data_IF_709900940631
#
_entry.id   IF_709900940631
#
_cell.length_a   1.000
_cell.length_b   1.000
_cell.length_c   1.000
_cell.angle_alpha   90.00
_cell.angle_beta   90.00
_cell.angle_gamma   90.00
#
_symmetry.space_group_name_H-M   'P 1'
#
loop_
_entity.id
_entity.type
_entity.pdbx_description
1 polymer ?
#
# COMPACT_ATOMS: atom_id res chain seq x y z
N UNK A 1 -12.83 -4.09 13.94
CA UNK A 1 -13.01 -3.04 13.72
C UNK A 1 -13.76 -1.92 14.10
N UNK A 2 -14.82 -2.60 15.11
CA UNK A 2 -15.93 -1.91 16.02
C UNK A 2 -15.30 -1.45 16.96
N UNK A 3 -14.18 -2.53 17.82
CA UNK A 3 -13.64 -2.11 18.69
C UNK A 3 -12.63 -1.09 18.96
N UNK A 4 -11.80 -1.24 17.27
CA UNK A 4 -10.80 -0.02 17.32
C UNK A 4 -11.68 1.10 16.90
N UNK A 5 -12.84 1.53 16.18
CA UNK A 5 -13.57 2.46 16.07
C UNK A 5 -13.97 2.95 17.39
N UNK A 6 -14.28 2.32 18.94
CA UNK A 6 -14.84 2.71 19.94
C UNK A 6 -13.63 3.37 20.41
N UNK A 7 -12.48 2.16 20.25
CA UNK A 7 -11.23 2.90 21.47
C UNK A 7 -10.65 4.35 20.68
N UNK A 8 -10.45 4.41 18.99
CA UNK A 8 -10.63 5.78 18.69
C UNK A 8 -11.30 6.85 19.25
N UNK A 9 -12.68 6.45 19.42
CA UNK A 9 -13.97 7.65 19.41
C UNK A 9 -13.86 7.57 21.48
N UNK A 10 -13.07 6.97 22.07
CA UNK A 10 -13.17 6.91 23.32
C UNK A 10 -12.29 8.29 23.47
N UNK A 11 -10.73 7.93 22.95
CA UNK A 11 -9.59 8.82 23.00
C UNK A 11 -9.52 10.21 22.16
N UNK A 12 -10.90 10.12 21.53
CA UNK A 12 -10.31 11.96 20.26
C UNK A 12 -11.95 12.22 19.66
N UNK A 13 -11.65 13.10 19.68
CA UNK A 13 -13.46 13.92 19.08
C UNK A 13 -12.68 13.88 17.59
N UNK A 14 -11.43 14.12 17.19
CA UNK A 14 -10.76 14.66 15.95
C UNK A 14 -9.74 13.58 15.39
N UNK A 15 -9.78 13.30 14.28
CA UNK A 15 -8.85 12.73 13.53
C UNK A 15 -8.04 13.58 12.56
N UNK A 16 -6.63 13.87 12.59
CA UNK A 16 -5.52 14.16 11.38
C UNK A 16 -5.19 12.94 10.36
N UNK A 17 -4.91 11.95 10.85
CA UNK A 17 -4.56 11.28 9.73
C UNK A 17 -5.09 9.77 10.08
N UNK A 18 -5.04 9.03 9.33
CA UNK A 18 -5.61 7.36 8.97
C UNK A 18 -4.39 6.86 8.39
N UNK A 19 -3.94 5.80 8.82
CA UNK A 19 -3.13 5.29 8.09
C UNK A 19 -3.44 3.75 8.11
N UNK A 20 -4.23 2.73 6.91
CA UNK A 20 -4.44 2.03 6.53
C UNK A 20 -3.81 0.37 6.16
N UNK A 21 -2.84 0.65 7.66
CA UNK A 21 -1.75 -0.05 7.46
C UNK A 21 -1.83 -1.90 7.75
N UNK A 22 -2.76 -1.98 8.11
CA UNK A 22 -3.24 -3.92 8.28
C UNK A 22 -3.39 -4.83 6.50
N UNK A 23 -2.83 -5.45 6.79
CA UNK A 23 -2.60 -6.49 4.96
C UNK A 23 -2.72 -7.78 5.49
N UNK A 24 -3.01 -8.84 4.99
CA UNK A 24 -2.46 -10.57 4.74
C UNK A 24 -2.56 -10.48 3.67
N UNK A 25 -1.89 -11.74 3.22
CA UNK A 25 -1.20 -12.21 1.93
C UNK A 25 -1.36 -13.92 2.01
N UNK A 26 -1.43 -14.81 1.09
CA UNK A 26 -1.47 -16.26 0.42
C UNK A 26 -0.80 -16.11 -0.55
N UNK A 27 0.06 -17.10 -0.45
CA UNK A 27 0.71 -17.63 -2.11
C UNK A 27 0.83 -18.84 -1.63
N UNK A 28 0.14 -19.88 -3.42
CA UNK A 28 0.42 -20.85 -3.70
C UNK A 28 0.19 -21.26 -4.87
N UNK A 29 0.60 -22.25 -5.79
CA UNK A 29 0.38 -22.67 -7.23
C UNK A 29 -0.95 -22.52 -7.48
N UNK A 30 -1.25 -22.06 -8.82
CA UNK A 30 -2.84 -21.87 -9.45
C UNK A 30 -3.47 -22.83 -9.19
N UNK A 31 -2.85 -24.25 -9.68
CA UNK A 31 -3.93 -25.52 -9.42
C UNK A 31 -4.09 -25.98 -7.85
N UNK A 32 -3.35 -25.43 -6.86
CA UNK A 32 -3.34 -26.08 -5.27
C UNK A 32 -4.13 -24.38 -4.66
N UNK A 33 -4.13 -23.34 -5.15
CA UNK A 33 -4.62 -22.37 -4.30
C UNK A 33 -6.27 -22.53 -3.87
N UNK A 34 -6.07 -22.36 -2.71
CA UNK A 34 -7.50 -22.20 -2.06
C UNK A 34 -8.49 -21.88 -2.06
N UNK A 35 -9.83 -21.88 -2.48
CA UNK A 35 -10.74 -21.06 -2.47
C UNK A 35 -10.84 -19.89 -1.08
N UNK A 36 -10.60 -20.73 0.16
CA UNK A 36 -10.81 -19.94 1.88
C UNK A 36 -9.69 -19.04 1.43
N UNK A 37 -8.70 -18.87 0.92
CA UNK A 37 -7.90 -18.00 0.96
C UNK A 37 -8.19 -16.47 0.56
N UNK A 38 -8.79 -16.81 -0.39
CA UNK A 38 -9.46 -15.19 -1.23
C UNK A 38 -10.48 -14.48 -0.28
N UNK A 39 -11.14 -14.78 0.43
CA UNK A 39 -12.35 -14.67 1.71
C UNK A 39 -10.70 -14.00 2.90
N UNK A 40 -10.17 -14.30 3.54
CA UNK A 40 -9.23 -14.29 4.22
C UNK A 40 -8.49 -13.06 3.66
N UNK A 41 -7.83 -12.62 2.72
CA UNK A 41 -6.75 -11.68 1.86
C UNK A 41 -7.96 -10.60 1.70
N UNK A 42 -9.12 -10.99 1.02
CA UNK A 42 -9.70 -9.67 1.16
C UNK A 42 -10.48 -9.02 1.86
N UNK A 43 -10.64 -9.55 3.12
CA UNK A 43 -11.73 -9.04 3.96
C UNK A 43 -10.61 -8.52 5.11
N UNK A 44 -9.05 -8.74 5.39
CA UNK A 44 -8.33 -7.50 5.82
C UNK A 44 -7.86 -6.52 5.25
N UNK A 45 -8.00 -6.82 3.92
CA UNK A 45 -7.13 -5.61 2.55
C UNK A 45 -7.76 -4.86 2.03
N UNK A 46 -9.33 -5.31 1.58
CA UNK A 46 -9.99 -4.49 1.20
C UNK A 46 -11.04 -3.42 2.16
N UNK A 47 -12.12 -4.94 2.54
CA UNK A 47 -13.45 -4.67 3.25
C UNK A 47 -13.15 -4.16 4.35
N UNK A 48 -11.98 -4.36 5.23
CA UNK A 48 -11.40 -4.23 6.57
C UNK A 48 -10.95 -2.55 6.48
N UNK A 49 -10.37 -2.33 5.55
CA UNK A 49 -9.76 -1.18 4.80
C UNK A 49 -10.81 -0.01 4.77
N UNK A 50 -12.22 -0.69 3.92
CA UNK A 50 -12.59 0.62 3.87
C UNK A 50 -14.16 0.52 5.07
N UNK A 51 -14.72 -0.56 5.71
CA UNK A 51 -15.62 0.00 6.59
C UNK A 51 -14.61 0.69 7.67
N UNK A 52 -13.51 0.80 8.29
CA UNK A 52 -12.56 1.84 9.21
C UNK A 52 -12.72 2.87 8.86
N UNK A 53 -12.65 3.01 7.46
CA UNK A 53 -12.68 4.39 6.81
C UNK A 53 -13.80 5.08 6.85
N UNK A 54 -15.11 4.11 6.43
CA UNK A 54 -16.17 4.54 6.93
C UNK A 54 -16.76 4.60 8.38
N UNK A 55 -16.11 4.24 8.90
CA UNK A 55 -16.65 4.29 10.67
C UNK A 55 -15.62 5.63 11.30
N UNK A 56 -14.70 6.02 10.69
CA UNK A 56 -13.80 7.19 11.04
C UNK A 56 -13.95 8.56 10.36
N UNK A 57 -15.33 8.57 9.27
CA UNK A 57 -15.27 9.30 8.89
C UNK A 57 -15.31 10.46 9.31
N UNK A 58 -16.52 10.62 9.98
CA UNK A 58 -16.91 11.67 10.89
C UNK A 58 -15.50 12.48 11.53
N UNK A 59 -14.95 11.89 12.11
CA UNK A 59 -14.17 12.39 13.50
C UNK A 59 -12.84 12.86 12.31
N UNK A 60 -12.80 12.03 10.57
CA UNK A 60 -11.60 12.79 10.14
C UNK A 60 -11.85 14.02 9.67
N UNK A 61 -13.37 14.24 9.77
CA UNK A 61 -14.12 15.45 8.53
C UNK A 61 -14.22 16.66 9.59
N UNK A 62 -14.06 16.08 11.01
CA UNK A 62 -14.03 17.42 12.12
C UNK A 62 -13.06 17.86 12.67
N UNK A 63 -11.77 17.06 11.82
CA UNK A 63 -10.24 17.74 11.62
C UNK A 63 -9.98 18.36 10.70
N UNK A 64 -10.48 18.19 9.49
CA UNK A 64 -10.65 18.70 8.20
C UNK A 64 -10.78 20.24 7.90
N UNK A 65 -9.51 20.76 7.31
CA UNK A 65 -9.78 22.32 7.28
C UNK A 65 -9.03 22.07 5.62
N UNK A 66 -9.81 23.70 5.15
CA UNK A 66 -9.51 23.88 3.62
C UNK A 66 -7.72 24.36 3.08
N UNK A 67 -7.40 24.40 4.53
CA UNK A 67 -5.57 24.78 4.83
C UNK A 67 -4.17 23.58 5.08
N UNK A 68 -5.25 22.92 6.12
CA UNK A 68 -4.78 21.40 6.50
C UNK A 68 -5.57 20.54 6.45
N UNK A 69 -6.01 19.79 5.10
CA UNK A 69 -6.72 18.69 5.32
C UNK A 69 -6.32 17.23 5.88
N UNK A 70 -7.51 16.76 6.26
CA UNK A 70 -7.33 15.41 6.80
C UNK A 70 -6.39 14.27 5.98
N UNK A 71 -5.83 13.53 6.13
CA UNK A 71 -5.50 13.00 5.42
C UNK A 71 -5.83 11.06 5.47
N UNK A 72 -5.73 9.96 4.89
CA UNK A 72 -6.19 9.34 4.55
C UNK A 72 -4.83 8.16 3.60
N UNK A 73 -3.97 7.56 4.58
CA UNK A 73 -2.88 6.82 3.32
C UNK A 73 -3.34 5.39 3.90
N UNK A 74 -3.10 4.64 2.25
CA UNK A 74 -3.71 3.35 2.54
C UNK A 74 -2.29 2.51 1.88
N UNK A 75 -2.06 1.05 2.72
CA UNK A 75 -0.81 0.36 1.94
C UNK A 75 -1.51 -0.38 1.20
N UNK A 76 -0.92 -0.02 -0.38
CA UNK A 76 -0.99 -1.27 -1.31
C UNK A 76 -0.06 -1.70 -1.54
N UNK A 77 0.51 -1.86 -2.75
CA UNK A 77 1.72 -2.81 -2.88
C UNK A 77 2.17 -2.71 -4.67
N UNK A 78 3.50 -2.40 -4.77
CA UNK A 78 4.10 -3.08 -6.39
C UNK A 78 3.23 -4.02 -7.03
N UNK A 79 2.73 -4.79 -6.35
CA UNK A 79 1.81 -6.10 -7.22
C UNK A 79 0.41 -5.95 -7.50
N UNK A 80 0.11 -4.50 -7.07
CA UNK A 80 -1.59 -4.21 -7.11
C UNK A 80 -1.32 -3.47 -8.49
N UNK A 81 -0.04 -3.02 -9.25
CA UNK A 81 0.22 -2.28 -10.58
C UNK A 81 0.94 -3.40 -11.17
N UNK A 82 1.31 -4.35 -10.84
CA UNK A 82 2.51 -4.99 -11.70
C UNK A 82 2.53 -6.58 -11.17
N UNK A 83 2.40 -7.68 -12.22
CA UNK A 83 2.59 -8.41 -11.92
C UNK A 83 4.30 -9.15 -11.45
N UNK A 84 4.16 -9.74 -9.96
CA UNK A 84 5.73 -10.42 -9.72
C UNK A 84 5.29 -11.45 -9.34
N UNK A 85 5.74 -12.98 -9.64
CA UNK A 85 6.18 -14.05 -9.21
C UNK A 85 4.55 -14.45 -9.24
N UNK A 86 4.54 -15.93 -9.11
CA UNK A 86 3.52 -16.44 -9.32
C UNK A 86 2.87 -16.97 -7.71
N UNK A 87 2.06 -16.85 -7.69
CA UNK A 87 0.90 -17.66 -6.48
C UNK A 87 -0.13 -16.56 -5.49
N UNK A 88 0.69 -15.45 -5.22
CA UNK A 88 -0.18 -14.81 -4.33
C UNK A 88 -1.16 -13.07 -5.24
N UNK A 89 -2.11 -14.99 -5.73
CA UNK A 89 -2.79 -14.04 -6.66
C UNK A 89 -4.53 -12.85 -6.16
N UNK A 90 -4.87 -13.49 -4.75
CA UNK A 90 -5.89 -12.76 -3.92
C UNK A 90 -4.88 -11.72 -3.45
N UNK A 91 -3.66 -11.24 -3.01
CA UNK A 91 -3.27 -11.02 -2.60
C UNK A 91 -2.87 -9.88 -3.25
N UNK A 92 -2.32 -9.66 -4.57
CA UNK A 92 -1.91 -8.84 -6.13
C UNK A 92 -3.46 -8.36 -6.27
N UNK A 93 -4.45 -8.92 -6.32
CA UNK A 93 -5.85 -8.15 -7.06
C UNK A 93 -6.27 -7.61 -5.42
N UNK A 94 -6.07 -7.93 -4.18
CA UNK A 94 -6.52 -7.21 -3.47
C UNK A 94 -5.78 -5.69 -3.22
N UNK A 95 -4.62 -5.88 -3.74
CA UNK A 95 -3.62 -4.27 -3.77
C UNK A 95 -4.20 -3.65 -4.93
N UNK A 96 -4.34 -3.90 -6.12
CA UNK A 96 -4.73 -3.64 -7.09
C UNK A 96 -6.80 -2.82 -6.64
N UNK A 97 -7.34 -3.27 -6.09
CA UNK A 97 -8.64 -2.98 -5.21
C UNK A 97 -8.16 -1.54 -4.80
N UNK A 98 -6.98 -2.02 -3.79
CA UNK A 98 -6.72 -0.84 -2.62
C UNK A 98 -6.60 0.40 -3.65
N UNK A 99 -5.49 0.34 -4.51
CA UNK A 99 -5.05 1.40 -5.59
C UNK A 99 -6.54 2.13 -6.21
N UNK A 100 -7.51 1.54 -6.22
CA UNK A 100 -8.58 1.62 -7.99
C UNK A 100 -9.42 2.41 -6.06
N UNK A 101 -9.86 1.70 -4.99
CA UNK A 101 -10.69 2.37 -4.22
C UNK A 101 -10.08 3.59 -3.74
N UNK A 102 -8.72 3.68 -3.33
CA UNK A 102 -7.87 5.05 -3.45
C UNK A 102 -8.38 6.33 -3.90
N UNK A 103 -8.50 5.85 -5.36
CA UNK A 103 -8.92 7.13 -6.03
C UNK A 103 -10.35 7.43 -6.21
N UNK A 104 -10.93 6.19 -5.78
CA UNK A 104 -12.59 6.60 -5.88
C UNK A 104 -12.62 7.56 -4.95
N UNK A 105 -12.17 7.08 -3.59
CA UNK A 105 -12.32 7.88 -1.80
C UNK A 105 -11.68 9.20 -2.37
N UNK A 106 -10.52 9.42 -2.79
CA UNK A 106 -10.14 11.06 -3.29
C UNK A 106 -11.12 11.78 -3.99
N UNK A 107 -11.40 11.06 -4.83
CA UNK A 107 -12.31 12.14 -5.57
C UNK A 107 -13.63 12.45 -4.56
N UNK A 108 -14.62 11.21 -4.19
CA UNK A 108 -15.45 11.66 -3.16
C UNK A 108 -15.25 12.70 -1.86
N UNK A 109 -14.35 12.32 -1.00
CA UNK A 109 -13.79 12.69 0.01
C UNK A 109 -12.75 14.14 -0.51
N UNK A 110 -12.16 14.47 -1.49
CA UNK A 110 -11.96 15.81 -1.48
C UNK A 110 -12.31 17.30 -1.49
N UNK A 111 -13.55 17.48 -1.76
CA UNK A 111 -14.84 18.52 -1.70
C UNK A 111 -14.81 18.67 0.07
N UNK A 112 -14.77 17.63 1.05
CA UNK A 112 -14.66 17.43 2.63
C UNK A 112 -13.00 17.87 3.00
N UNK A 113 -12.15 18.73 2.42
CA UNK A 113 -11.02 18.40 3.17
C UNK A 113 -10.25 17.81 3.42
N UNK A 114 -10.40 15.96 2.67
CA UNK A 114 -9.30 14.86 3.43
C UNK A 114 -9.37 14.56 1.97
N UNK A 115 -7.67 14.29 2.07
CA UNK A 115 -6.65 13.29 0.92
C UNK A 115 -6.48 11.93 1.17
N UNK A 116 -6.71 11.32 0.04
CA UNK A 116 -6.80 10.16 0.07
C UNK A 116 -5.28 9.52 -0.63
N UNK A 117 -4.57 9.27 -0.50
CA UNK A 117 -3.36 8.51 -1.80
C UNK A 117 -2.83 7.02 -0.64
N UNK A 118 -1.95 6.37 -1.84
CA UNK A 118 -1.86 5.37 -1.60
C UNK A 118 -0.30 4.96 -1.53
N UNK A 119 0.58 4.14 -0.59
CA UNK A 119 2.13 3.88 -1.15
C UNK A 119 1.77 2.10 -1.93
N UNK A 120 2.82 2.38 -3.07
CA UNK A 120 2.69 0.58 -3.29
C UNK A 120 4.07 0.10 -3.00
N UNK A 121 4.58 0.24 -2.00
CA UNK A 121 5.79 -0.55 -1.42
C UNK A 121 6.02 -1.60 -2.13
N UNK A 122 7.48 -1.98 -2.70
CA UNK A 122 8.25 -2.72 -3.17
C UNK A 122 8.56 -3.59 -2.22
N UNK A 123 9.98 -4.38 -1.58
CA UNK A 123 10.80 -5.44 -0.43
C UNK A 123 11.11 -4.40 0.11
N UNK A 124 9.78 -4.52 1.39
CA UNK A 124 10.26 -4.05 2.49
C UNK A 124 10.81 -4.85 4.01
N UNK A 125 11.37 -4.82 4.92
CA UNK A 125 11.84 -5.75 6.07
C UNK A 125 10.12 -5.68 6.73
N UNK A 126 9.52 -6.88 6.57
CA UNK A 126 8.44 -7.15 7.90
C UNK A 126 7.86 -8.15 8.21
N UNK A 127 7.20 -8.87 9.00
CA UNK A 127 6.72 -10.06 9.79
C UNK A 127 6.23 -10.88 8.29
N UNK A 128 5.70 -10.24 7.30
CA UNK A 128 5.41 -10.85 6.27
C UNK A 128 6.32 -11.36 5.07
N UNK A 129 7.52 -10.55 5.31
CA UNK A 129 8.22 -10.84 4.06
C UNK A 129 10.00 -11.61 4.81
N UNK A 130 9.51 -11.99 6.14
CA UNK A 130 10.75 -12.34 7.23
C UNK A 130 11.74 -13.54 6.31
N UNK A 131 10.81 -14.32 6.03
CA UNK A 131 11.07 -15.59 5.08
C UNK A 131 12.24 -15.30 3.68
N UNK A 132 12.09 -13.57 3.69
CA UNK A 132 13.31 -13.40 2.10
C UNK A 132 14.02 -12.37 2.95
N UNK A 133 13.80 -11.88 4.05
CA UNK A 133 15.00 -11.57 4.70
C UNK A 133 15.77 -12.12 5.85
N UNK A 134 15.78 -13.43 6.08
CA UNK A 134 16.12 -14.54 6.89
C UNK A 134 17.83 -14.25 6.99
N UNK A 135 18.30 -14.13 5.58
CA UNK A 135 20.07 -14.17 5.64
C UNK A 135 20.18 -13.07 4.71
N UNK A 136 21.31 -12.57 4.77
CA UNK A 136 22.12 -11.56 4.10
C UNK A 136 21.88 -11.37 2.45
N UNK A 137 22.51 -12.61 2.63
CA UNK A 137 22.75 -13.24 1.33
C UNK A 137 21.17 -13.02 -0.09
N UNK A 138 19.83 -13.70 0.82
CA UNK A 138 18.89 -13.56 0.38
C UNK A 138 18.45 -11.97 0.18
N UNK A 139 18.76 -11.58 1.12
CA UNK A 139 18.61 -10.39 0.88
C UNK A 139 19.13 -9.38 -0.57
N UNK A 140 20.20 -9.83 -0.47
CA UNK A 140 21.28 -9.34 -1.72
C UNK A 140 21.09 -9.94 -2.87
N UNK A 141 20.27 -11.15 -2.62
CA UNK A 141 20.03 -11.73 -4.05
C UNK A 141 18.74 -10.80 -4.76
N UNK A 142 17.70 -10.68 -3.47
CA UNK A 142 16.65 -9.42 -3.79
C UNK A 142 17.10 -9.02 -4.42
N UNK A 143 17.71 -7.83 -3.85
CA UNK A 143 18.21 -6.45 -3.86
C UNK A 143 19.06 -6.68 -5.78
N UNK A 144 19.26 -7.49 -6.50
CA UNK A 144 19.59 -7.38 -7.52
C UNK A 144 19.19 -7.37 -8.69
N UNK A 145 17.74 -7.69 -8.30
CA UNK A 145 16.17 -7.62 -9.07
C UNK A 145 15.73 -6.16 -9.19
N UNK A 146 16.14 -5.18 -8.29
CA UNK A 146 16.04 -4.14 -8.01
C UNK A 146 16.99 -2.98 -8.69
N UNK A 147 16.51 -2.01 -9.63
CA UNK A 147 16.68 -1.26 -10.15
C UNK A 147 18.10 -0.25 -8.70
N UNK A 148 17.90 -0.03 -7.67
CA UNK A 148 18.38 1.01 -6.64
C UNK A 148 19.33 -0.64 -5.77
N UNK A 149 19.64 -1.60 -6.72
CA UNK A 149 20.21 -2.46 -5.80
C UNK A 149 19.81 -2.53 -4.39
N UNK A 150 18.84 -2.19 -3.58
CA UNK A 150 18.78 -2.35 -2.35
C UNK A 150 17.23 -2.32 -2.47
N UNK A 151 16.88 -3.10 -0.97
CA UNK A 151 15.74 -3.25 -0.44
C UNK A 151 14.92 -1.60 0.25
N UNK A 152 13.62 -1.38 0.43
CA UNK A 152 13.26 -0.55 1.24
C UNK A 152 13.48 -0.62 2.97
N UNK A 153 14.27 0.67 3.27
CA UNK A 153 14.26 0.60 4.59
C UNK A 153 13.28 1.49 5.27
N UNK A 154 12.85 1.21 6.53
CA UNK A 154 11.70 2.13 7.05
C UNK A 154 11.63 3.39 6.94
N UNK A 155 13.23 4.25 7.22
CA UNK A 155 13.24 5.50 7.13
C UNK A 155 12.58 6.17 5.60
N UNK A 156 12.46 5.12 4.30
CA UNK A 156 11.83 5.31 3.17
C UNK A 156 11.15 5.53 2.99
N UNK A 157 10.31 4.66 3.80
CA UNK A 157 8.56 4.84 3.73
C UNK A 157 8.30 6.23 5.21
N UNK A 158 8.65 5.95 6.07
CA UNK A 158 8.51 6.98 6.64
C UNK A 158 8.50 8.12 6.18
N UNK A 159 9.43 8.64 5.61
CA UNK A 159 9.72 10.03 5.11
C UNK A 159 9.11 10.14 3.86
N UNK A 160 8.28 9.44 3.34
CA UNK A 160 6.91 9.69 2.22
C UNK A 160 5.86 9.85 3.20
N UNK A 161 5.67 8.93 4.23
CA UNK A 161 4.36 9.91 5.25
C UNK A 161 4.74 10.75 5.86
N UNK A 162 5.83 11.31 5.88
CA UNK A 162 5.65 12.66 6.58
C UNK A 162 5.38 13.65 5.40
N UNK A 163 5.77 13.40 4.41
CA UNK A 163 5.87 14.20 3.27
C UNK A 163 3.81 14.33 2.88
N UNK A 164 3.28 13.26 3.14
CA UNK A 164 2.08 13.29 2.64
C UNK A 164 0.98 13.95 4.34
N UNK A 165 1.73 13.81 5.41
CA UNK A 165 1.16 14.17 6.29
C UNK A 165 0.70 15.48 6.53
N UNK A 166 2.35 16.00 6.00
CA UNK A 166 2.69 17.53 6.40
C UNK A 166 2.15 18.60 5.31
N UNK A 167 2.34 19.67 5.46
CA UNK A 167 2.23 20.86 4.50
C UNK A 167 2.31 20.74 2.97
N UNK A 168 3.68 20.16 2.50
CA UNK A 168 3.25 19.42 1.43
C UNK A 168 2.75 18.72 0.63
N UNK A 169 2.02 17.64 1.10
CA UNK A 169 0.88 16.92 0.76
C UNK A 169 -0.33 17.53 0.94
N UNK A 170 -0.42 18.49 1.25
CA UNK A 170 -2.11 18.85 1.65
C UNK A 170 -2.76 18.95 0.14
N UNK A 171 -2.02 19.34 -1.09
CA UNK A 171 -2.63 19.56 -2.41
C UNK A 171 -2.42 18.32 -2.85
N UNK A 172 -2.08 16.86 -2.29
CA UNK A 172 -1.67 15.95 -2.93
C UNK A 172 -3.02 14.70 -2.47
N UNK A 173 -3.54 14.13 -3.31
CA UNK A 173 -4.66 13.47 -3.50
C UNK A 173 -4.38 12.63 -4.67
N UNK A 174 -5.72 11.43 -4.29
CA UNK A 174 -5.92 10.03 -5.16
C UNK A 174 -4.57 9.72 -6.31
N UNK A 175 -3.23 9.91 -5.91
CA UNK A 175 -2.45 9.03 -5.90
C UNK A 175 -1.63 8.09 -5.26
N UNK A 176 -1.38 6.74 -6.25
CA UNK A 176 -0.58 5.84 -5.95
C UNK A 176 0.94 6.08 -6.30
N UNK A 177 1.52 6.36 -4.81
CA UNK A 177 3.28 6.62 -4.68
C UNK A 177 3.98 5.08 -4.78
N UNK A 178 4.81 4.71 -5.95
CA UNK A 178 5.37 3.26 -5.43
C UNK A 178 6.82 4.23 -4.49
N UNK A 179 7.02 3.08 -4.23
CA UNK A 179 8.24 3.17 -2.90
C UNK A 179 8.74 1.57 -3.17
N UNK A 180 9.56 1.46 -4.07
CA UNK A 180 9.57 0.08 -4.74
C UNK A 180 11.30 -0.01 -5.39
N UNK A 181 11.81 1.29 -5.17
CA UNK A 181 13.06 1.16 -5.56
C UNK A 181 13.17 1.56 -7.93
N UNK A 182 12.20 1.66 -8.00
CA UNK A 182 12.41 1.47 -9.57
C UNK A 182 11.59 0.27 -10.39
N UNK A 183 11.24 -0.95 -9.01
CA UNK A 183 10.57 -2.03 -10.11
C UNK A 183 9.59 -1.50 -10.76
N UNK A 184 8.64 -0.65 -10.47
CA UNK A 184 7.81 -0.82 -11.34
C UNK A 184 7.62 -0.36 -12.86
N UNK A 185 9.24 0.32 -13.20
CA UNK A 185 9.41 0.59 -14.69
C UNK A 185 10.48 -0.37 -14.70
N UNK A 186 10.71 -0.92 -14.18
CA UNK A 186 11.81 -2.07 -14.53
C UNK A 186 10.91 -3.70 -15.94
N UNK A 187 11.14 -2.95 -16.93
CA UNK A 187 10.69 -4.02 -18.00
C UNK A 187 11.33 -5.12 -18.12
N UNK A 188 12.85 -5.50 -17.58
CA UNK A 188 13.33 -6.79 -17.86
C UNK A 188 14.46 -6.23 -18.73
N UNK A 189 15.12 -7.56 -19.34
CA UNK A 189 16.28 -6.78 -20.39
C UNK A 189 15.73 -6.68 -21.15
N UNK A 190 16.72 -5.53 -22.44
CA UNK A 190 15.79 -4.83 -23.62
C UNK A 190 15.72 -5.59 -24.41
N UNK A 191 14.13 -5.56 -25.11
CA UNK A 191 13.54 -6.10 -25.84
C UNK A 191 14.84 -6.87 -27.10
N UNK A 192 15.34 -5.89 -27.53
CA UNK A 192 16.36 -6.22 -28.80
C UNK A 192 17.81 -6.36 -28.40
N UNK A 193 18.10 -6.40 -27.21
CA UNK A 193 19.31 -6.97 -26.97
C UNK A 193 19.94 -8.13 -27.34
N UNK A 194 18.57 -9.43 -27.72
CA UNK A 194 18.88 -10.63 -28.10
C UNK A 194 19.32 -10.66 -29.56
N UNK A 195 18.81 -9.50 -30.49
CA UNK A 195 18.87 -9.18 -32.04
C UNK A 195 20.06 -9.14 -32.01
N UNK A 196 20.96 -8.44 -30.97
CA UNK A 196 22.32 -7.63 -31.18
C UNK A 196 23.54 -8.28 -31.00
N UNK A 197 23.20 -9.35 -30.20
CA UNK A 197 24.04 -10.79 -30.60
C UNK A 197 24.12 -11.71 -31.46
N UNK A 198 23.68 -11.31 -32.45
CA UNK A 198 23.30 -12.20 -33.32
C UNK A 198 24.04 -11.31 -34.84
#
# INVERSE_FOLDING_TARGET
IAEIVQEVRSRTKDLNILINNSGATWGEKLGEFPYSAWGKVLDVNITGLFHLTQSLLGVLERSAKNNDPSRIINLGSVMGSRPHGDGPYSYSASKAAVHHITKILAKELGPRNITVNAFAPGPFQSKMTKFAFSTEEKEKAMAKNIPLRRTGRHHDIAAATLYLCGTGGSYVTGTIIPLDGGIHVDTGPELFEAAKSS
#
